data_IF_162004687452
#
_entry.id   IF_162004687452
#
_cell.length_a   1.000
_cell.length_b   1.000
_cell.length_c   1.000
_cell.angle_alpha   90.00
_cell.angle_beta   90.00
_cell.angle_gamma   90.00
#
_symmetry.space_group_name_H-M   'P 1'
#
loop_
_entity.id
_entity.type
_entity.pdbx_description
1 polymer ?
#
# COMPACT_ATOMS: atom_id res chain seq x y z
N UNK A 1 7.50 24.69 56.16
CA UNK A 1 8.10 24.30 54.71
C UNK A 1 7.16 22.96 54.14
N UNK A 2 6.98 22.20 54.42
CA UNK A 2 6.00 21.15 54.04
C UNK A 2 4.35 21.06 53.66
N UNK A 3 4.17 22.17 54.63
CA UNK A 3 2.87 23.07 54.10
C UNK A 3 2.38 23.32 52.98
N UNK A 4 3.86 24.41 52.70
CA UNK A 4 4.00 25.41 52.04
C UNK A 4 4.31 24.71 50.56
N UNK A 5 5.20 23.56 50.46
CA UNK A 5 5.47 22.76 49.35
C UNK A 5 3.81 22.04 48.82
N UNK A 6 3.16 21.43 49.42
CA UNK A 6 1.76 20.65 49.81
C UNK A 6 0.65 21.65 49.08
N UNK A 7 0.46 22.75 49.42
CA UNK A 7 -0.22 24.08 49.32
C UNK A 7 0.05 24.53 48.06
N UNK A 8 1.48 24.70 47.18
CA UNK A 8 1.96 24.69 46.04
C UNK A 8 1.80 23.88 45.23
N UNK A 9 2.02 22.82 45.37
CA UNK A 9 1.65 21.55 44.48
C UNK A 9 0.01 21.85 44.41
N UNK A 10 -0.84 21.85 44.92
CA UNK A 10 -2.32 21.79 45.22
C UNK A 10 -2.68 22.88 44.32
N UNK A 11 -1.87 24.00 44.23
CA UNK A 11 -1.87 25.25 43.32
C UNK A 11 -1.79 25.00 41.75
N UNK A 12 -0.70 24.26 41.62
CA UNK A 12 0.08 23.89 40.47
C UNK A 12 -1.10 22.75 39.99
N UNK A 13 -1.49 21.90 40.32
CA UNK A 13 -2.37 20.84 39.69
C UNK A 13 -3.87 21.00 39.84
N UNK A 14 -3.81 22.28 40.43
CA UNK A 14 -5.24 23.00 40.37
C UNK A 14 -5.30 23.41 38.79
N UNK A 15 -4.74 24.68 38.75
CA UNK A 15 -4.21 25.33 37.54
C UNK A 15 -4.53 24.62 35.87
N UNK A 16 -3.36 23.02 36.52
CA UNK A 16 -3.55 22.46 35.15
C UNK A 16 -4.43 21.39 35.21
N UNK A 17 -5.38 21.11 35.87
CA UNK A 17 -6.61 20.65 35.82
C UNK A 17 -7.66 21.66 34.98
N UNK A 18 -7.96 22.92 35.67
CA UNK A 18 -8.57 23.92 35.12
C UNK A 18 -8.21 24.22 33.42
N UNK A 19 -6.87 24.51 33.43
CA UNK A 19 -6.51 24.54 31.86
C UNK A 19 -7.31 23.23 30.83
N UNK A 20 -6.40 21.96 31.12
CA UNK A 20 -6.72 20.91 30.51
C UNK A 20 -8.36 20.40 30.69
N UNK A 21 -9.42 21.07 31.51
CA UNK A 21 -10.59 21.00 31.31
C UNK A 21 -11.07 21.95 30.48
N UNK A 22 -10.18 23.11 30.41
CA UNK A 22 -11.03 24.07 29.08
C UNK A 22 -10.58 23.67 27.62
N UNK A 23 -9.35 22.94 27.57
CA UNK A 23 -8.27 22.36 26.18
C UNK A 23 -9.78 21.09 25.96
N UNK A 24 -10.02 20.69 27.14
CA UNK A 24 -10.87 19.29 26.42
C UNK A 24 -12.26 19.67 26.36
N UNK A 25 -13.15 20.82 26.51
CA UNK A 25 -13.93 21.53 26.14
C UNK A 25 -13.92 22.35 25.11
N UNK A 26 -12.81 22.72 24.35
CA UNK A 26 -12.68 22.78 23.03
C UNK A 26 -11.89 22.03 22.41
N UNK A 27 -12.31 20.26 22.64
CA UNK A 27 -12.01 19.16 21.69
C UNK A 27 -10.16 18.89 21.34
N UNK A 28 -9.39 19.70 22.78
CA UNK A 28 -8.04 20.03 22.35
C UNK A 28 -7.95 18.18 23.97
N UNK A 29 -7.68 17.10 23.43
CA UNK A 29 -6.96 16.11 24.60
C UNK A 29 -6.10 16.28 25.25
N UNK A 30 -5.38 15.59 25.79
CA UNK A 30 -3.99 15.27 26.46
C UNK A 30 -2.84 14.91 25.09
N UNK A 31 -1.75 15.09 24.84
CA UNK A 31 -0.99 14.13 23.62
C UNK A 31 -1.14 12.96 23.44
N UNK A 32 -1.09 11.94 24.73
CA UNK A 32 -1.33 10.77 24.85
C UNK A 32 -2.41 9.60 24.48
N UNK A 33 -3.56 11.15 24.76
CA UNK A 33 -4.96 10.74 24.47
C UNK A 33 -5.48 11.01 23.06
N UNK A 34 -4.55 11.85 22.64
CA UNK A 34 -4.47 12.34 21.07
C UNK A 34 -4.48 11.39 20.41
N UNK A 35 -2.61 10.35 20.05
CA UNK A 35 -2.74 9.17 19.59
C UNK A 35 -3.38 8.26 19.30
N UNK A 36 -4.64 7.59 20.06
CA UNK A 36 -5.70 6.89 19.97
C UNK A 36 -6.37 6.98 19.09
N UNK A 37 -6.57 8.39 18.33
CA UNK A 37 -6.99 8.65 16.57
C UNK A 37 -6.68 7.58 16.01
N UNK A 38 -5.58 7.09 15.92
CA UNK A 38 -4.99 6.12 15.08
C UNK A 38 -4.92 4.58 15.46
N UNK A 39 -5.29 4.06 16.82
CA UNK A 39 -5.21 3.21 17.25
C UNK A 39 -6.43 2.26 16.41
N UNK A 40 -5.99 0.64 15.93
CA UNK A 40 -6.57 0.32 14.85
C UNK A 40 -8.09 0.02 15.38
N UNK A 41 -9.30 -0.41 14.65
CA UNK A 41 -10.62 -0.20 14.46
C UNK A 41 -10.79 -1.37 13.33
N UNK A 42 -11.02 -2.14 13.89
CA UNK A 42 -11.55 -3.28 12.81
C UNK A 42 -12.38 -3.38 12.12
N UNK A 43 -12.77 -2.82 10.25
CA UNK A 43 -13.46 -2.54 10.10
C UNK A 43 -14.77 -3.60 9.74
N UNK A 44 -14.50 -4.76 9.88
CA UNK A 44 -15.72 -5.62 9.53
C UNK A 44 -16.69 -5.26 11.22
N UNK A 45 -16.03 -6.12 12.01
CA UNK A 45 -15.85 -5.75 13.75
C UNK A 45 -17.21 -4.46 13.70
N UNK A 46 -16.69 -3.49 13.61
CA UNK A 46 -17.36 -2.37 13.49
C UNK A 46 -18.69 -1.91 12.94
N UNK A 47 -19.04 -2.77 11.28
CA UNK A 47 -19.70 -2.57 10.52
C UNK A 47 -21.39 -3.52 11.40
N UNK A 48 -20.50 -4.43 11.58
CA UNK A 48 -21.71 -5.92 12.50
C UNK A 48 -21.64 -4.90 13.75
N UNK A 49 -21.03 -4.52 14.66
CA UNK A 49 -21.79 -4.28 16.02
C UNK A 49 -21.18 -2.63 16.29
N UNK A 50 -21.74 -1.76 15.64
CA UNK A 50 -21.26 0.03 15.57
C UNK A 50 -21.86 0.22 17.38
N UNK A 51 -21.18 1.25 17.84
CA UNK A 51 -21.90 1.69 18.92
C UNK A 51 -22.59 2.53 18.84
N UNK A 52 -23.67 2.83 19.33
CA UNK A 52 -24.88 3.91 19.50
C UNK A 52 -24.49 4.85 19.65
N UNK A 53 -24.09 5.86 18.46
CA UNK A 53 -24.37 7.58 18.53
C UNK A 53 -24.78 7.73 20.15
N UNK A 54 -24.27 8.91 21.24
CA UNK A 54 -25.22 9.38 21.61
C UNK A 54 -25.22 10.86 21.02
N UNK A 55 -26.58 11.55 21.80
CA UNK A 55 -27.31 12.96 21.08
C UNK A 55 -25.67 13.99 21.60
N UNK A 56 -25.39 15.28 20.75
CA UNK A 56 -24.39 15.67 21.59
C UNK A 56 -25.22 16.64 22.07
N UNK A 57 -24.22 17.32 23.31
CA UNK A 57 -24.53 17.77 24.46
C UNK A 57 -24.85 18.93 23.75
N UNK A 58 -25.59 20.36 24.29
CA UNK A 58 -25.93 21.70 23.94
C UNK A 58 -24.48 22.48 24.48
N UNK A 59 -24.07 23.04 23.58
CA UNK A 59 -22.95 24.20 23.36
C UNK A 59 -23.47 25.13 23.46
N UNK A 60 -23.15 26.02 24.17
CA UNK A 60 -23.56 27.95 23.95
C UNK A 60 -22.22 28.61 23.50
N UNK A 61 -20.99 27.67 22.83
CA UNK A 61 -20.09 28.12 22.35
C UNK A 61 -20.25 27.30 21.02
N UNK A 62 -19.71 28.22 19.70
CA UNK A 62 -19.82 27.51 18.47
C UNK A 62 -18.64 26.73 18.54
N UNK A 63 -18.53 25.69 17.34
CA UNK A 63 -17.05 25.08 17.09
C UNK A 63 -16.20 25.85 16.60
N UNK A 64 -14.91 25.44 16.52
CA UNK A 64 -14.31 25.99 16.02
C UNK A 64 -14.07 26.53 14.44
N UNK A 65 -14.82 27.19 13.73
CA UNK A 65 -14.51 27.66 12.50
C UNK A 65 -13.53 27.55 11.41
N UNK A 66 -12.52 28.26 12.39
CA UNK A 66 -10.96 28.07 11.44
C UNK A 66 -10.35 26.91 10.62
N UNK A 67 -10.80 25.66 11.58
CA UNK A 67 -10.18 24.37 10.22
C UNK A 67 -11.04 24.08 9.65
N UNK A 68 -12.63 24.70 9.69
CA UNK A 68 -13.34 24.45 9.32
C UNK A 68 -13.60 24.92 7.89
N UNK A 69 -13.11 26.31 7.54
CA UNK A 69 -13.03 27.07 6.36
C UNK A 69 -11.78 26.64 5.58
N UNK A 70 -11.09 25.75 6.23
CA UNK A 70 -9.79 25.18 5.30
C UNK A 70 -10.06 23.63 5.27
N UNK A 71 -11.33 23.29 5.22
CA UNK A 71 -11.90 22.06 4.82
C UNK A 71 -12.14 21.67 3.19
N UNK A 72 -12.02 20.83 2.31
CA UNK A 72 -11.97 20.72 1.30
C UNK A 72 -12.03 19.56 0.70
N UNK A 73 -13.41 19.07 0.87
CA UNK A 73 -14.10 17.50 1.40
C UNK A 73 -14.06 17.13 -0.19
N UNK A 74 -13.64 15.82 -0.71
CA UNK A 74 -13.68 15.35 -2.21
C UNK A 74 -14.58 14.37 -1.88
N UNK A 75 -15.05 13.63 -2.62
CA UNK A 75 -15.90 11.87 -3.14
C UNK A 75 -17.20 12.48 -2.32
N UNK A 76 -17.83 11.55 -1.60
CA UNK A 76 -18.76 10.85 -0.98
C UNK A 76 -18.92 12.04 0.18
N UNK A 77 -17.85 12.38 0.76
CA UNK A 77 -18.38 12.97 2.38
C UNK A 77 -18.69 14.93 1.62
N UNK A 78 -17.80 15.03 -0.02
CA UNK A 78 -18.04 16.27 -0.33
C UNK A 78 -19.73 16.73 -0.65
N UNK A 79 -20.22 15.32 -1.15
CA UNK A 79 -21.94 15.16 -1.33
C UNK A 79 -22.79 15.17 0.18
N UNK A 80 -22.28 14.75 1.15
CA UNK A 80 -22.59 14.40 2.13
C UNK A 80 -23.14 16.17 2.74
N UNK A 81 -22.02 16.83 2.95
CA UNK A 81 -21.78 18.17 3.08
C UNK A 81 -22.19 19.09 2.94
N UNK A 82 -22.76 18.78 1.27
CA UNK A 82 -23.44 20.12 0.65
C UNK A 82 -24.43 20.87 0.95
N UNK A 83 -24.98 20.04 1.62
CA UNK A 83 -26.33 20.91 2.27
C UNK A 83 -26.06 21.80 3.66
N UNK A 84 -24.86 21.87 3.85
CA UNK A 84 -24.26 22.37 5.09
C UNK A 84 -23.86 21.23 6.22
N UNK A 85 -23.45 21.68 7.33
CA UNK A 85 -22.68 21.02 8.55
C UNK A 85 -23.74 21.58 9.84
N UNK A 86 -24.08 20.85 10.57
CA UNK A 86 -24.64 20.88 11.80
C UNK A 86 -23.42 21.49 13.13
N UNK A 87 -24.50 21.94 14.13
CA UNK A 87 -22.96 22.17 14.83
C UNK A 87 -22.77 21.38 15.92
N UNK A 88 -23.33 20.02 15.48
CA UNK A 88 -22.82 19.30 16.11
C UNK A 88 -21.64 18.08 15.50
N UNK A 89 -21.71 18.07 14.20
CA UNK A 89 -20.94 17.95 13.47
C UNK A 89 -19.48 18.50 12.82
N UNK A 90 -20.02 19.92 13.28
CA UNK A 90 -19.08 20.75 13.07
C UNK A 90 -17.85 20.57 14.64
N UNK A 91 -18.53 20.75 15.43
CA UNK A 91 -17.80 20.32 16.92
C UNK A 91 -17.06 18.81 16.71
N UNK A 92 -17.39 17.37 16.33
CA UNK A 92 -17.24 16.36 16.26
C UNK A 92 -15.93 16.70 15.00
N UNK A 93 -15.81 17.33 14.04
CA UNK A 93 -15.05 17.43 12.82
C UNK A 93 -13.75 18.45 13.48
N UNK A 94 -14.05 18.93 14.27
CA UNK A 94 -12.85 19.89 14.96
C UNK A 94 -12.38 19.36 15.77
N UNK A 95 -12.93 18.34 16.12
CA UNK A 95 -11.92 17.76 17.64
C UNK A 95 -11.32 16.46 16.90
N UNK A 96 -11.70 15.74 15.75
CA UNK A 96 -10.87 14.83 15.16
C UNK A 96 -9.70 15.90 14.62
N UNK A 97 -10.11 17.00 13.79
CA UNK A 97 -8.70 17.83 13.49
C UNK A 97 -7.90 18.12 14.97
N UNK A 98 -8.02 18.72 15.90
CA UNK A 98 -7.27 18.97 16.51
C UNK A 98 -6.80 17.74 17.41
N UNK A 99 -7.07 16.15 17.83
CA UNK A 99 -6.76 15.17 18.28
C UNK A 99 -5.62 14.86 16.71
N UNK A 100 -5.87 15.12 15.51
CA UNK A 100 -4.92 14.44 14.37
C UNK A 100 -3.41 15.97 14.94
N UNK A 101 -3.89 17.08 14.72
CA UNK A 101 -2.77 18.02 15.04
C UNK A 101 -1.78 17.33 15.88
N UNK A 102 -2.57 17.49 17.28
CA UNK A 102 -1.50 17.27 18.62
C UNK A 102 -0.75 15.57 18.51
N UNK A 103 -1.62 14.60 17.82
CA UNK A 103 -0.75 13.42 17.94
C UNK A 103 0.28 13.40 16.71
N UNK A 104 -0.22 14.36 15.92
CA UNK A 104 0.90 14.57 14.38
C UNK A 104 2.42 15.65 15.00
N UNK A 105 2.17 16.07 16.41
CA UNK A 105 2.79 17.06 16.91
C UNK A 105 3.33 18.29 15.67
N UNK A 106 1.67 18.85 15.08
CA UNK A 106 1.92 20.30 14.24
C UNK A 106 1.43 21.18 14.79
N UNK A 107 2.39 22.74 14.66
CA UNK A 107 2.15 23.90 15.21
C UNK A 107 1.32 24.62 14.88
N UNK A 108 0.01 24.41 15.65
CA UNK A 108 -1.40 25.03 15.05
C UNK A 108 -1.00 26.37 14.78
N UNK A 109 0.23 26.90 14.80
CA UNK A 109 0.48 28.61 14.10
C UNK A 109 0.80 28.13 13.02
N UNK A 110 1.17 27.37 12.06
CA UNK A 110 0.94 27.00 10.75
C UNK A 110 0.19 26.46 9.88
N UNK A 111 -0.45 27.66 9.11
CA UNK A 111 -1.76 27.14 8.43
C UNK A 111 -1.53 25.88 7.33
N UNK A 112 0.20 25.77 6.55
CA UNK A 112 -0.14 24.55 5.94
C UNK A 112 -0.01 23.94 6.05
N UNK A 113 0.41 23.34 7.43
CA UNK A 113 0.81 22.19 8.29
C UNK A 113 -1.20 21.78 8.91
N UNK A 114 -1.79 23.17 9.24
CA UNK A 114 -2.92 22.50 9.80
C UNK A 114 -4.00 22.12 8.07
N UNK A 115 -3.77 22.93 7.20
CA UNK A 115 -4.60 22.17 6.13
C UNK A 115 -4.04 21.16 5.30
N UNK A 116 -3.18 20.56 6.11
CA UNK A 116 -2.43 19.18 5.70
C UNK A 116 -3.37 18.29 6.46
N UNK A 117 -3.68 18.74 7.62
CA UNK A 117 -4.18 17.52 8.92
C UNK A 117 -5.73 17.66 8.08
N UNK A 118 -6.36 19.00 8.08
CA UNK A 118 -7.40 18.73 7.64
C UNK A 118 -7.76 17.72 6.48
N UNK A 119 -6.82 17.84 5.77
CA UNK A 119 -7.28 16.89 4.34
C UNK A 119 -6.56 15.98 4.39
N UNK A 120 -5.99 15.30 5.58
CA UNK A 120 -5.65 13.86 5.84
C UNK A 120 -6.89 13.56 6.37
N UNK A 121 -7.43 14.09 7.67
CA UNK A 121 -8.78 14.29 7.91
C UNK A 121 -9.85 13.46 7.23
N UNK A 122 -10.32 14.71 6.38
CA UNK A 122 -11.03 14.79 5.22
C UNK A 122 -10.81 13.53 4.38
N UNK A 123 -9.79 13.03 3.64
CA UNK A 123 -9.45 11.64 3.10
C UNK A 123 -9.93 10.71 4.20
N UNK A 124 -9.70 10.12 5.04
CA UNK A 124 -10.11 9.39 6.19
C UNK A 124 -11.38 9.04 6.28
N UNK A 125 -11.88 10.12 6.50
CA UNK A 125 -13.58 10.22 6.70
C UNK A 125 -14.37 9.68 5.74
N UNK A 126 -13.68 10.46 4.48
CA UNK A 126 -14.56 9.59 3.27
C UNK A 126 -14.27 8.38 2.73
N UNK A 127 -12.98 7.84 3.39
CA UNK A 127 -13.05 6.28 3.40
C UNK A 127 -13.12 5.57 4.17
N UNK A 128 -14.12 6.08 5.22
CA UNK A 128 -14.34 5.02 6.16
C UNK A 128 -16.17 5.59 6.07
N UNK A 129 -16.38 6.51 5.27
CA UNK A 129 -17.52 6.85 4.93
C UNK A 129 -17.93 5.65 3.76
N UNK A 130 -17.33 5.76 2.57
CA UNK A 130 -17.25 5.06 1.62
C UNK A 130 -17.40 2.94 2.18
N UNK A 131 -16.72 3.06 2.98
CA UNK A 131 -16.56 1.24 3.64
C UNK A 131 -18.27 1.07 4.19
N UNK A 132 -18.99 1.89 5.05
CA UNK A 132 -19.91 1.54 5.28
C UNK A 132 -21.39 1.66 4.43
N UNK A 133 -20.92 3.03 3.54
CA UNK A 133 -22.23 3.33 2.87
C UNK A 133 -21.90 2.93 1.10
N UNK A 134 -20.83 2.85 1.09
CA UNK A 134 -20.58 2.20 -0.85
C UNK A 134 -20.38 3.47 -1.59
N UNK A 135 -21.19 3.95 -2.31
CA UNK A 135 -21.14 4.75 -3.10
C UNK A 135 -22.94 5.84 -3.20
N UNK A 136 -23.38 5.43 -1.93
CA UNK A 136 -24.94 5.30 -1.45
C UNK A 136 -25.13 7.44 -0.53
N UNK A 137 -25.66 8.29 -1.37
CA UNK A 137 -25.19 9.24 -0.61
C UNK A 137 -26.42 9.37 0.71
N UNK A 138 -27.11 8.99 0.52
CA UNK A 138 -28.40 8.81 1.54
C UNK A 138 -27.60 7.91 2.95
N UNK A 139 -26.87 6.77 2.37
CA UNK A 139 -26.49 6.11 3.61
C UNK A 139 -25.43 6.65 4.10
N UNK A 140 -24.67 7.18 3.35
CA UNK A 140 -23.57 8.05 4.02
C UNK A 140 -23.90 8.84 5.01
N UNK A 141 -25.54 9.53 4.84
CA UNK A 141 -25.58 10.77 5.26
C UNK A 141 -26.09 10.41 6.81
N UNK A 142 -26.69 9.05 6.70
CA UNK A 142 -27.29 8.40 7.81
C UNK A 142 -26.03 7.88 8.73
N UNK A 143 -25.15 7.32 8.00
CA UNK A 143 -23.42 7.45 8.42
C UNK A 143 -22.66 8.04 9.69
N UNK A 144 -22.83 9.55 8.99
CA UNK A 144 -22.44 10.84 9.32
C UNK A 144 -23.25 11.17 10.75
N UNK A 145 -24.66 10.96 10.69
CA UNK A 145 -25.41 11.10 11.70
C UNK A 145 -25.21 10.14 13.22
N UNK A 146 -25.46 8.62 13.08
CA UNK A 146 -24.92 7.80 13.27
C UNK A 146 -23.95 7.37 14.13
N UNK A 147 -22.71 7.61 13.22
CA UNK A 147 -21.33 7.53 13.76
C UNK A 147 -20.53 8.91 14.14
N UNK A 148 -19.59 7.83 15.07
CA UNK A 148 -18.86 9.68 15.56
C UNK A 148 -17.65 9.59 14.60
N UNK A 149 -17.50 11.34 13.99
CA UNK A 149 -16.03 11.16 13.13
C UNK A 149 -15.02 10.75 13.56
N UNK A 150 -14.10 10.66 14.73
CA UNK A 150 -13.57 10.06 15.11
C UNK A 150 -13.36 8.47 14.62
N UNK A 151 -14.19 7.56 15.23
CA UNK A 151 -14.67 6.00 14.42
C UNK A 151 -14.25 6.05 13.02
N UNK A 152 -15.14 7.11 12.24
CA UNK A 152 -15.08 7.01 10.69
C UNK A 152 -13.63 7.32 10.38
N UNK A 153 -12.84 8.06 11.14
CA UNK A 153 -11.39 8.15 10.79
C UNK A 153 -10.70 7.66 10.90
N UNK A 154 -10.55 6.66 11.94
CA UNK A 154 -10.12 5.48 12.69
C UNK A 154 -9.91 4.33 11.67
N UNK A 155 -11.69 4.23 11.11
CA UNK A 155 -12.31 3.48 10.02
C UNK A 155 -11.21 3.58 9.12
N UNK A 156 -11.11 4.64 8.55
CA UNK A 156 -10.38 4.91 6.85
C UNK A 156 -9.15 4.54 7.12
N UNK A 157 -8.69 5.13 7.97
CA UNK A 157 -7.33 4.80 8.69
C UNK A 157 -6.64 3.44 8.83
N UNK A 158 -6.97 2.59 9.51
CA UNK A 158 -7.38 1.04 9.44
C UNK A 158 -7.63 0.65 8.41
N UNK A 159 -8.56 1.13 7.11
CA UNK A 159 -8.24 0.09 6.03
C UNK A 159 -7.14 0.17 5.39
N UNK A 160 -6.06 1.75 5.27
CA UNK A 160 -4.58 1.76 5.05
C UNK A 160 -4.10 1.04 6.09
N UNK A 161 -4.23 0.93 6.87
CA UNK A 161 -3.33 0.29 8.04
C UNK A 161 -2.95 -1.17 7.74
N UNK A 162 -4.17 -1.96 7.20
CA UNK A 162 -4.50 -3.34 6.86
C UNK A 162 -3.00 -3.75 5.54
N UNK A 163 -3.78 -2.54 4.74
CA UNK A 163 -2.71 -2.90 3.73
C UNK A 163 -1.29 -2.49 4.17
N UNK A 164 -1.05 -1.75 4.93
CA UNK A 164 0.93 -1.82 5.25
C UNK A 164 1.37 -3.18 6.05
N UNK A 165 0.02 -3.58 6.80
CA UNK A 165 0.64 -5.24 6.96
C UNK A 165 0.95 -5.75 6.50
N UNK A 166 -0.08 -5.96 5.37
CA UNK A 166 0.10 -7.32 4.22
C UNK A 166 1.14 -6.89 3.72
N UNK A 167 1.27 -5.30 3.17
CA UNK A 167 2.75 -4.97 2.68
C UNK A 167 3.93 -5.25 3.34
N UNK A 168 3.97 -5.00 4.21
CA UNK A 168 5.25 -5.14 5.28
C UNK A 168 5.53 -7.18 5.64
N UNK A 169 4.73 -8.32 5.62
CA UNK A 169 4.74 -9.56 5.07
C UNK A 169 5.27 -9.57 4.06
N UNK A 170 5.37 -9.48 2.77
CA UNK A 170 5.42 -8.81 1.51
C UNK A 170 6.85 -8.30 1.53
N UNK A 171 7.28 -7.06 2.14
CA UNK A 171 8.88 -6.70 2.33
C UNK A 171 9.70 -6.89 3.12
N UNK A 172 9.42 -7.99 3.96
CA UNK A 172 10.32 -9.10 4.78
C UNK A 172 10.89 -10.34 4.30
N UNK A 173 10.43 -10.64 2.99
CA UNK A 173 9.99 -12.08 2.30
C UNK A 173 11.52 -11.91 1.71
N UNK A 174 12.18 -13.33 1.28
CA UNK A 174 13.28 -13.31 0.17
C UNK A 174 12.66 -12.99 -1.41
N UNK A 175 11.76 -12.93 -0.86
CA UNK A 175 11.91 -12.28 -3.06
C UNK A 175 11.58 -11.05 -3.08
N UNK A 176 11.25 -9.67 -1.87
CA UNK A 176 11.09 -8.59 -1.87
C UNK A 176 12.22 -7.61 -2.49
N UNK A 177 13.22 -8.28 -2.55
CA UNK A 177 14.76 -7.29 -3.24
C UNK A 177 14.30 -7.76 -4.84
N UNK A 178 13.99 -8.57 -5.02
CA UNK A 178 13.42 -9.05 -7.00
C UNK A 178 12.01 -8.60 -7.38
N UNK A 179 10.96 -8.05 -6.45
CA UNK A 179 10.16 -7.41 -6.90
C UNK A 179 10.54 -5.95 -8.29
N UNK A 180 9.47 -5.73 -8.84
CA UNK A 180 9.30 -4.97 -10.06
C UNK A 180 9.70 -3.83 -9.08
N UNK A 181 10.26 -2.55 -9.88
CA UNK A 181 9.91 -1.41 -9.40
C UNK A 181 8.76 -1.12 -8.79
N UNK A 182 7.67 -1.34 -9.70
CA UNK A 182 6.37 -0.33 -9.23
C UNK A 182 5.85 -1.04 -7.68
N UNK A 183 6.14 -2.71 -8.04
CA UNK A 183 5.53 -3.33 -7.02
C UNK A 183 6.49 -2.65 -5.15
N UNK A 184 7.74 -2.62 -5.33
CA UNK A 184 9.16 -2.20 -4.59
C UNK A 184 8.93 -0.43 -4.29
N UNK A 185 7.99 0.11 -5.59
CA UNK A 185 7.48 1.19 -4.82
C UNK A 185 6.65 1.54 -3.94
N UNK A 186 5.17 0.68 -4.38
CA UNK A 186 3.92 0.60 -3.47
C UNK A 186 4.24 -0.24 -2.49
N UNK A 187 5.54 -0.68 -2.50
CA UNK A 187 5.49 -1.61 -0.43
C UNK A 187 6.27 -0.28 0.28
N UNK A 188 6.78 0.46 -0.41
CA UNK A 188 7.43 1.51 0.10
C UNK A 188 6.91 2.83 0.28
N UNK A 189 5.39 3.10 -0.59
CA UNK A 189 4.48 4.41 0.22
C UNK A 189 3.57 4.04 0.98
N UNK A 190 3.28 2.56 1.29
CA UNK A 190 2.62 2.04 1.99
C UNK A 190 3.80 1.68 3.77
N UNK A 191 5.19 1.51 3.60
CA UNK A 191 5.50 1.47 4.96
C UNK A 191 5.54 2.92 5.53
N UNK A 192 5.27 4.29 4.52
CA UNK A 192 5.20 5.67 5.42
C UNK A 192 4.18 5.35 6.71
N UNK A 193 4.41 6.90 7.32
CA UNK A 193 3.14 7.03 8.14
C UNK A 193 2.63 8.41 8.06
N UNK A 194 1.93 8.57 7.68
CA UNK A 194 0.70 7.50 7.40
C UNK A 194 0.79 6.71 6.08
N UNK A 195 0.17 5.36 6.23
CA UNK A 195 0.29 4.64 4.73
C UNK A 195 -0.25 5.56 3.55
N UNK A 196 0.54 5.50 2.42
CA UNK A 196 0.46 6.49 1.20
C UNK A 196 0.04 5.46 -0.07
N UNK A 197 -0.89 6.17 -0.56
CA UNK A 197 -1.23 5.36 -2.07
C UNK A 197 0.11 5.83 -3.43
N UNK A 198 0.55 5.23 -3.78
CA UNK A 198 1.76 4.96 -5.18
C UNK A 198 0.51 5.09 -6.17
N UNK A 199 0.75 5.99 -7.30
CA UNK A 199 0.10 6.55 -8.07
C UNK A 199 0.72 5.69 -9.39
N UNK A 200 1.07 5.44 -9.32
CA UNK A 200 1.71 4.07 -10.20
C UNK A 200 0.57 2.53 -10.64
N UNK A 201 0.45 2.40 -9.25
CA UNK A 201 -0.61 1.27 -8.87
C UNK A 201 -1.59 1.56 -10.07
N UNK A 202 -2.09 3.21 -10.21
CA UNK A 202 -3.53 3.60 -11.55
C UNK A 202 -2.73 3.32 -12.85
N UNK A 203 -1.62 4.42 -12.95
CA UNK A 203 -0.90 4.41 -14.31
C UNK A 203 0.43 3.62 -13.75
N UNK A 204 1.12 2.67 -14.44
CA UNK A 204 2.51 2.37 -14.40
C UNK A 204 3.43 3.53 -14.91
N UNK A 205 2.91 4.30 -15.42
CA UNK A 205 4.04 5.80 -15.49
C UNK A 205 3.97 7.16 -15.14
N UNK A 206 2.95 6.63 -14.03
CA UNK A 206 3.30 7.44 -12.84
C UNK A 206 3.96 7.68 -11.79
N UNK A 207 4.85 8.21 -11.31
CA UNK A 207 5.28 8.32 -10.08
C UNK A 207 4.75 9.11 -9.29
N UNK A 208 4.88 9.11 -8.40
CA UNK A 208 4.52 9.49 -6.95
C UNK A 208 3.50 9.11 -5.61
N UNK A 209 4.01 9.91 -4.19
CA UNK A 209 3.01 8.98 -3.66
C UNK A 209 1.83 9.91 -3.02
N UNK A 210 0.68 9.89 -2.57
CA UNK A 210 -0.45 10.64 -2.02
C UNK A 210 -1.11 9.98 -0.75
N UNK A 211 -2.53 10.55 -0.26
CA UNK A 211 -2.92 10.01 0.66
C UNK A 211 -3.93 9.28 -0.40
N UNK A 212 -4.98 8.17 0.24
CA UNK A 212 -5.98 7.36 0.06
C UNK A 212 -6.94 8.49 -0.78
N UNK A 213 -7.30 8.29 -1.25
CA UNK A 213 -8.69 9.37 -1.81
C UNK A 213 -10.22 8.55 -1.75
N UNK A 214 -9.79 6.90 -2.27
CA UNK A 214 -11.48 6.39 -2.66
C UNK A 214 -10.97 4.86 -2.09
N UNK A 215 -12.41 4.26 -1.66
CA UNK A 215 -11.90 2.51 -1.38
C UNK A 215 -11.88 1.50 -2.74
N UNK A 216 -11.73 3.01 -4.05
CA UNK A 216 -11.25 1.60 -5.52
C UNK A 216 -9.43 1.86 -5.78
N UNK A 217 -9.09 3.10 -4.53
CA UNK A 217 -8.00 2.53 -5.18
C UNK A 217 -7.50 1.70 -3.77
N UNK A 218 -7.93 1.26 -2.31
CA UNK A 218 -7.72 0.32 -1.76
C UNK A 218 -7.72 -0.94 -2.23
N UNK A 219 -8.88 -0.97 -2.55
CA UNK A 219 -9.03 -2.99 -3.54
C UNK A 219 -8.00 -2.55 -5.05
N UNK A 220 -7.34 -1.58 -5.66
CA UNK A 220 -6.14 -1.66 -6.26
C UNK A 220 -4.93 -1.92 -5.63
N UNK A 221 -4.80 -1.47 -4.37
CA UNK A 221 -3.57 -1.90 -3.80
C UNK A 221 -3.81 -3.43 -3.61
N UNK A 222 -4.65 -3.58 -2.68
CA UNK A 222 -5.60 -5.28 -2.58
C UNK A 222 -4.60 -6.08 -3.46
N UNK A 223 -5.71 -6.01 -4.41
CA UNK A 223 -5.31 -6.85 -5.99
C UNK A 223 -4.03 -7.12 -6.28
N UNK A 224 -3.30 -5.93 -6.34
CA UNK A 224 -1.29 -5.60 -6.08
C UNK A 224 -0.91 -6.31 -5.17
N UNK A 225 -1.14 -6.21 -4.25
CA UNK A 225 -0.56 -6.78 -2.77
C UNK A 225 -0.60 -8.56 -2.86
N UNK A 226 -2.15 -9.14 -3.87
CA UNK A 226 -2.39 -10.24 -3.76
C UNK A 226 -1.91 -10.75 -5.19
N UNK A 227 -1.11 -10.20 -5.89
CA UNK A 227 -0.09 -10.52 -6.69
C UNK A 227 1.48 -10.97 -5.74
N UNK A 228 1.90 -9.92 -5.79
CA UNK A 228 3.28 -9.65 -4.62
C UNK A 228 2.91 -11.07 -3.63
N UNK A 229 1.76 -11.43 -2.91
CA UNK A 229 1.31 -12.47 -2.02
C UNK A 229 1.65 -13.77 -2.92
N UNK A 230 1.22 -14.01 -3.85
CA UNK A 230 1.12 -14.73 -5.03
C UNK A 230 2.47 -15.45 -5.27
N UNK A 231 3.16 -14.12 -5.55
CA UNK A 231 4.32 -14.35 -5.76
C UNK A 231 5.49 -15.03 -4.97
N UNK A 232 5.72 -14.53 -3.71
CA UNK A 232 6.35 -14.70 -2.52
C UNK A 232 5.85 -15.99 -2.43
N UNK A 233 4.48 -16.72 -2.01
CA UNK A 233 3.91 -18.13 -2.15
C UNK A 233 4.59 -19.20 -3.30
N UNK A 234 4.77 -18.45 -4.41
CA UNK A 234 5.26 -19.40 -5.46
C UNK A 234 6.60 -19.72 -5.44
N UNK A 235 7.85 -18.51 -5.20
CA UNK A 235 8.94 -18.77 -5.34
C UNK A 235 9.60 -19.09 -3.84
N UNK A 236 8.94 -18.95 -2.84
CA UNK A 236 9.26 -19.61 -1.31
C UNK A 236 8.61 -20.85 -1.10
N UNK A 237 7.28 -20.78 -0.99
CA UNK A 237 6.75 -22.41 -0.73
C UNK A 237 7.07 -23.21 -1.82
N UNK A 238 6.97 -23.00 -3.00
CA UNK A 238 6.57 -24.33 -4.30
C UNK A 238 8.12 -24.22 -5.34
N UNK A 239 8.26 -23.48 -5.57
CA UNK A 239 9.67 -23.65 -6.45
C UNK A 239 10.46 -23.72 -5.13
N UNK A 240 11.33 -24.93 -5.55
CA UNK A 240 11.85 -25.28 -4.47
C UNK A 240 13.58 -25.23 -5.17
N UNK A 241 14.30 -23.71 -4.99
CA UNK A 241 15.46 -23.29 -5.63
C UNK A 241 15.93 -21.63 -4.21
N UNK A 242 16.38 -21.54 -3.34
CA UNK A 242 16.19 -20.73 -2.22
C UNK A 242 16.81 -19.44 -3.24
N UNK A 243 16.18 -18.06 -3.38
CA UNK A 243 15.97 -17.01 -3.16
C UNK A 243 17.88 -16.63 -3.49
N UNK A 244 18.38 -16.26 -3.92
CA UNK A 244 19.55 -15.66 -3.47
C UNK A 244 19.81 -14.56 -2.83
N UNK A 245 20.55 -14.24 -2.20
CA UNK A 245 20.63 -13.24 -0.99
C UNK A 245 21.40 -11.67 -2.17
N UNK A 246 20.85 -10.66 -2.15
CA UNK A 246 21.18 -9.95 -3.20
C UNK A 246 22.64 -8.93 -3.02
N UNK A 247 22.81 -9.26 -1.51
CA UNK A 247 24.31 -8.93 -1.71
C UNK A 247 25.45 -9.87 -1.88
N UNK A 248 24.67 -11.36 -1.92
CA UNK A 248 26.64 -11.95 -2.32
C UNK A 248 26.01 -12.41 -3.85
N UNK A 249 24.63 -12.40 -4.40
CA UNK A 249 24.96 -13.06 -5.85
C UNK A 249 25.84 -12.11 -6.42
N UNK A 250 26.57 -13.04 -7.56
CA UNK A 250 27.41 -12.58 -8.17
C UNK A 250 27.16 -12.92 -9.58
N UNK A 251 27.11 -11.87 -10.44
CA UNK A 251 26.59 -11.48 -11.57
C UNK A 251 27.37 -11.50 -12.78
N UNK A 252 29.32 -11.60 -12.30
CA UNK A 252 29.96 -11.05 -13.33
C UNK A 252 30.24 -11.50 -13.99
N UNK A 253 30.16 -11.11 -15.47
CA UNK A 253 30.03 -10.94 -16.87
C UNK A 253 28.85 -11.56 -16.92
N UNK A 254 27.44 -11.74 -16.25
CA UNK A 254 26.38 -11.79 -16.97
C UNK A 254 25.61 -10.57 -17.27
N UNK A 255 24.47 -10.93 -17.86
CA UNK A 255 23.54 -9.97 -18.47
C UNK A 255 21.78 -10.13 -17.85
N UNK A 256 21.69 -9.36 -16.76
CA UNK A 256 21.73 -8.34 -16.43
C UNK A 256 22.55 -8.79 -15.33
N UNK A 257 23.83 -7.51 -15.21
CA UNK A 257 24.69 -7.05 -14.22
C UNK A 257 24.68 -6.62 -12.87
N UNK A 258 23.35 -5.97 -13.08
CA UNK A 258 23.23 -5.49 -11.82
C UNK A 258 21.90 -6.13 -11.51
N UNK A 259 22.20 -6.22 -9.42
CA UNK A 259 21.35 -7.52 -9.08
C UNK A 259 19.54 -6.09 -8.87
N UNK A 260 20.14 -4.81 -8.99
CA UNK A 260 18.21 -4.30 -9.44
C UNK A 260 17.84 -4.57 -10.68
N UNK A 261 18.30 -4.52 -11.52
CA UNK A 261 17.76 -5.19 -12.89
C UNK A 261 17.27 -6.52 -13.10
N UNK A 262 17.55 -7.28 -11.47
CA UNK A 262 17.14 -8.63 -11.82
C UNK A 262 15.39 -8.90 -11.06
N UNK A 263 14.67 -9.16 -11.58
CA UNK A 263 13.13 -9.64 -11.06
C UNK A 263 13.01 -10.73 -11.04
N UNK A 264 12.09 -11.47 -10.09
CA UNK A 264 11.37 -12.78 -10.13
C UNK A 264 11.54 -13.58 -11.85
N UNK A 265 10.87 -12.53 -12.82
CA UNK A 265 10.51 -13.23 -14.27
C UNK A 265 12.00 -13.84 -14.36
N UNK A 266 12.96 -13.03 -13.98
CA UNK A 266 14.67 -13.82 -14.75
C UNK A 266 15.15 -15.23 -13.74
N UNK A 267 14.61 -15.24 -12.70
CA UNK A 267 14.27 -16.09 -11.73
C UNK A 267 13.90 -17.89 -12.63
N UNK A 268 12.58 -17.56 -12.67
CA UNK A 268 11.30 -17.93 -13.23
C UNK A 268 12.03 -18.46 -14.46
N UNK A 269 12.11 -17.16 -15.73
CA UNK A 269 12.40 -18.06 -17.14
C UNK A 269 13.80 -18.37 -17.44
N UNK A 270 15.00 -18.40 -16.38
CA UNK A 270 16.10 -18.59 -16.37
C UNK A 270 15.72 -20.47 -15.97
N UNK A 271 15.14 -20.31 -14.68
CA UNK A 271 15.20 -22.01 -14.21
C UNK A 271 13.96 -22.43 -15.74
N UNK A 272 13.14 -22.06 -15.95
CA UNK A 272 12.48 -22.47 -17.69
C UNK A 272 13.12 -22.99 -18.61
N UNK A 273 14.20 -22.23 -18.95
CA UNK A 273 15.10 -22.66 -19.85
C UNK A 273 16.30 -23.79 -19.31
N UNK A 274 16.59 -23.70 -18.03
CA UNK A 274 17.63 -24.67 -17.57
C UNK A 274 16.76 -25.75 -18.11
N UNK A 275 15.69 -25.77 -17.54
CA UNK A 275 14.45 -27.30 -17.16
C UNK A 275 14.10 -28.02 -19.09
N UNK A 276 14.20 -26.56 -19.93
CA UNK A 276 13.65 -27.28 -21.21
C UNK A 276 15.20 -27.83 -22.03
N UNK A 277 16.50 -27.28 -21.28
CA UNK A 277 17.97 -27.95 -21.98
C UNK A 277 17.89 -28.96 -21.56
N UNK A 278 16.97 -29.97 -20.15
CA UNK A 278 17.28 -30.98 -19.70
C UNK A 278 17.79 -30.59 -18.41
N UNK A 279 18.58 -30.41 -17.60
CA UNK A 279 18.86 -29.50 -16.53
C UNK A 279 18.13 -29.15 -15.68
N UNK A 280 17.98 -29.10 -14.38
CA UNK A 280 17.27 -29.07 -12.69
C UNK A 280 16.59 -27.60 -13.28
N UNK A 281 15.44 -27.43 -12.78
CA UNK A 281 15.17 -26.26 -12.56
C UNK A 281 15.54 -25.20 -11.70
N UNK A 282 16.49 -24.58 -12.21
CA UNK A 282 17.38 -23.84 -10.83
C UNK A 282 18.16 -22.25 -11.69
N UNK A 283 18.07 -21.10 -11.40
CA UNK A 283 18.03 -20.15 -12.32
C UNK A 283 19.58 -20.16 -12.16
N UNK A 284 20.17 -20.71 -13.28
CA UNK A 284 21.43 -20.95 -13.61
C UNK A 284 21.96 -20.16 -14.82
N UNK A 285 22.49 -19.03 -14.65
CA UNK A 285 22.73 -18.34 -16.11
C UNK A 285 23.15 -19.14 -16.74
N UNK A 286 22.23 -18.66 -18.38
CA UNK A 286 22.63 -19.49 -19.49
C UNK A 286 23.99 -18.97 -20.22
N UNK A 287 24.57 -20.04 -20.84
CA UNK A 287 25.32 -19.44 -21.90
C UNK A 287 25.55 -18.71 -23.20
N UNK A 288 25.74 -17.53 -23.36
CA UNK A 288 25.48 -16.91 -24.86
C UNK A 288 25.39 -18.26 -26.15
N UNK A 289 26.35 -19.12 -26.07
CA UNK A 289 26.30 -19.78 -26.96
C UNK A 289 25.04 -20.76 -27.17
N UNK A 290 24.32 -20.84 -26.10
CA UNK A 290 23.48 -22.07 -26.13
C UNK A 290 22.03 -21.24 -26.00
N UNK A 291 22.02 -19.84 -26.38
CA UNK A 291 20.54 -18.87 -26.41
C UNK A 291 20.11 -19.36 -28.16
N UNK A 292 21.26 -19.55 -29.05
CA UNK A 292 20.22 -20.00 -30.19
C UNK A 292 19.38 -21.42 -30.40
N UNK A 293 20.64 -22.34 -29.85
CA UNK A 293 19.57 -23.58 -29.18
C UNK A 293 17.95 -23.81 -28.67
N UNK A 294 18.50 -22.97 -27.28
CA UNK A 294 17.05 -22.43 -26.38
C UNK A 294 16.23 -21.87 -27.54
N UNK A 295 16.24 -21.00 -27.93
CA UNK A 295 15.32 -20.30 -29.02
C UNK A 295 14.79 -21.31 -29.96
N UNK A 296 15.83 -22.17 -30.76
CA UNK A 296 14.88 -23.01 -31.23
C UNK A 296 14.36 -23.91 -30.38
N UNK A 297 13.95 -24.11 -29.34
CA UNK A 297 13.26 -25.07 -28.48
C UNK A 297 12.21 -24.00 -28.12
N UNK A 298 12.23 -22.71 -27.94
CA UNK A 298 11.05 -22.15 -27.49
C UNK A 298 10.31 -21.66 -28.64
N UNK A 299 10.92 -21.11 -29.53
CA UNK A 299 10.16 -19.73 -30.56
C UNK A 299 9.77 -21.06 -31.81
N UNK A 300 8.61 -20.83 -32.23
CA UNK A 300 7.95 -21.10 -33.56
C UNK A 300 7.43 -20.39 -34.61
N UNK A 301 8.01 -20.03 -35.93
CA UNK A 301 8.20 -18.89 -36.55
C UNK A 301 7.66 -17.31 -36.13
N UNK A 302 8.90 -17.01 -34.90
CA UNK A 302 9.10 -15.74 -34.64
C UNK A 302 7.79 -15.74 -33.33
N UNK A 303 7.02 -16.67 -32.94
CA UNK A 303 6.26 -16.42 -31.88
C UNK A 303 6.51 -17.66 -31.13
N UNK A 304 6.22 -17.53 -29.84
CA UNK A 304 6.44 -18.61 -28.55
C UNK A 304 5.74 -19.67 -29.01
N UNK A 305 6.18 -21.04 -28.80
CA UNK A 305 5.68 -21.91 -29.22
C UNK A 305 4.14 -22.43 -28.43
N UNK A 306 2.98 -22.09 -29.02
CA UNK A 306 1.94 -22.54 -28.64
C UNK A 306 1.60 -23.87 -27.28
N UNK A 307 2.39 -24.68 -27.76
CA UNK A 307 2.63 -26.25 -26.72
C UNK A 307 3.17 -25.63 -25.85
N UNK A 308 4.35 -25.01 -25.51
CA UNK A 308 5.09 -24.96 -24.95
C UNK A 308 4.11 -24.05 -23.30
N UNK A 309 3.72 -22.99 -24.17
CA UNK A 309 3.00 -21.77 -23.68
C UNK A 309 1.99 -22.51 -22.99
N UNK A 310 0.55 -23.60 -23.13
CA UNK A 310 0.00 -24.40 -22.67
C UNK A 310 0.52 -25.30 -21.89
N UNK A 311 1.58 -25.81 -21.86
CA UNK A 311 2.02 -26.71 -21.35
C UNK A 311 2.94 -26.10 -19.54
N UNK A 312 3.14 -24.97 -20.10
CA UNK A 312 4.19 -24.36 -18.66
C UNK A 312 2.44 -24.00 -18.23
N UNK A 313 1.99 -22.97 -18.34
CA UNK A 313 0.92 -22.43 -17.47
C UNK A 313 -0.07 -23.18 -17.08
N UNK A 314 -0.32 -24.55 -17.78
CA UNK A 314 -0.62 -25.60 -16.49
C UNK A 314 -0.30 -26.31 -16.10
N UNK A 315 1.27 -26.37 -15.80
CA UNK A 315 2.35 -26.81 -14.83
C UNK A 315 2.26 -26.00 -14.07
N UNK A 316 1.74 -24.33 -14.27
CA UNK A 316 1.94 -23.62 -13.13
C UNK A 316 0.82 -23.13 -11.88
N UNK A 317 -0.03 -23.47 -13.03
CA UNK A 317 -1.34 -23.28 -12.74
C UNK A 317 -2.18 -24.62 -11.49
N UNK A 318 -1.21 -25.95 -11.94
CA UNK A 318 -1.06 -26.95 -11.47
C UNK A 318 -0.96 -27.15 -10.01
N UNK A 319 -0.20 -26.52 -9.47
CA UNK A 319 0.59 -26.01 -7.99
C UNK A 319 0.63 -25.03 -7.73
N UNK A 320 -0.28 -23.78 -8.19
CA UNK A 320 -1.04 -23.17 -7.21
C UNK A 320 -2.06 -21.98 -7.96
N UNK A 321 -2.70 -21.85 -7.02
CA UNK A 321 -3.84 -20.87 -7.72
C UNK A 321 -3.69 -19.71 -7.73
N UNK A 322 -3.76 -19.03 -9.36
CA UNK A 322 -3.00 -17.69 -9.56
C UNK A 322 -1.50 -18.11 -10.05
N UNK A 323 -1.06 -19.12 -10.29
CA UNK A 323 -0.04 -19.46 -11.23
C UNK A 323 0.11 -19.20 -12.28
N UNK A 324 -0.95 -19.44 -13.05
CA UNK A 324 -0.99 -19.45 -14.57
C UNK A 324 -0.78 -17.96 -14.89
N UNK A 325 -1.74 -16.96 -14.34
CA UNK A 325 -1.29 -15.76 -14.51
C UNK A 325 0.14 -15.19 -14.59
N UNK A 326 0.83 -15.45 -13.56
CA UNK A 326 2.20 -15.16 -13.58
C UNK A 326 3.39 -16.28 -15.00
N UNK A 327 3.22 -17.58 -15.00
CA UNK A 327 3.58 -17.98 -15.76
C UNK A 327 3.86 -17.43 -17.50
N UNK A 328 2.01 -16.74 -18.15
CA UNK A 328 1.16 -16.29 -19.08
C UNK A 328 2.20 -14.75 -19.24
N UNK A 329 2.54 -13.76 -17.97
CA UNK A 329 3.09 -12.64 -18.04
C UNK A 329 4.60 -13.03 -18.30
N UNK A 330 5.29 -13.98 -17.43
CA UNK A 330 6.56 -14.49 -18.26
C UNK A 330 6.94 -14.92 -19.54
N UNK A 331 5.80 -15.75 -19.69
CA UNK A 331 6.09 -16.16 -21.37
C UNK A 331 5.72 -15.05 -22.35
N UNK A 332 5.02 -14.19 -21.98
CA UNK A 332 4.73 -12.96 -22.36
C UNK A 332 6.03 -11.96 -22.82
N UNK A 333 6.94 -11.93 -21.65
CA UNK A 333 7.66 -11.34 -22.16
C UNK A 333 8.71 -12.32 -22.95
N UNK A 334 9.09 -13.49 -23.37
CA UNK A 334 9.76 -13.96 -23.70
C UNK A 334 8.98 -13.95 -25.46
N UNK A 335 7.93 -13.99 -25.31
CA UNK A 335 7.35 -13.93 -26.72
C UNK A 335 7.98 -12.76 -27.18
N UNK A 336 7.72 -11.80 -26.64
CA UNK A 336 8.26 -10.74 -27.29
C UNK A 336 9.07 -10.06 -27.40
N UNK A 337 10.32 -10.23 -26.46
CA UNK A 337 11.55 -10.25 -26.03
C UNK A 337 12.70 -11.13 -26.52
N UNK A 338 12.71 -12.49 -26.62
CA UNK A 338 13.21 -13.30 -27.62
C UNK A 338 12.71 -14.25 -28.74
N UNK A 339 11.64 -14.37 -28.70
CA UNK A 339 11.19 -15.44 -29.95
C UNK A 339 10.72 -14.62 -31.23
N UNK A 340 10.41 -13.00 -30.61
CA UNK A 340 10.45 -12.20 -32.15
C UNK A 340 11.75 -11.78 -32.79
N UNK A 341 12.68 -12.15 -32.33
CA UNK A 341 13.75 -11.72 -32.65
C UNK A 341 14.53 -12.70 -33.24
N UNK A 342 15.01 -12.73 -34.82
CA UNK A 342 15.81 -13.82 -35.46
C UNK A 342 16.77 -14.52 -34.96
N UNK A 343 16.86 -16.06 -35.05
CA UNK A 343 18.00 -16.84 -34.33
C UNK A 343 19.44 -16.05 -34.72
N UNK A 344 19.79 -15.21 -35.89
CA UNK A 344 21.07 -14.41 -35.91
C UNK A 344 21.24 -13.47 -35.77
N UNK A 345 20.19 -13.05 -35.30
CA UNK A 345 20.16 -11.45 -34.77
C UNK A 345 19.91 -11.30 -33.22
N UNK A 346 20.04 -12.81 -31.96
CA UNK A 346 20.34 -12.71 -30.93
C UNK A 346 21.29 -11.93 -30.37
N UNK A 347 21.19 -10.94 -30.05
CA UNK A 347 22.26 -10.31 -29.09
C UNK A 347 22.37 -10.79 -27.63
N UNK A 348 22.75 -10.87 -26.91
CA UNK A 348 22.89 -11.55 -25.39
C UNK A 348 22.81 -10.43 -24.79
N UNK A 349 23.30 -8.89 -24.56
CA UNK A 349 22.87 -7.86 -24.56
C UNK A 349 21.17 -7.63 -24.14
N UNK A 350 20.56 -7.58 -24.76
CA UNK A 350 19.34 -7.41 -25.01
C UNK A 350 18.14 -8.19 -24.43
N UNK A 351 18.33 -9.27 -24.56
CA UNK A 351 17.31 -10.86 -24.30
C UNK A 351 16.33 -10.45 -22.75
N UNK A 352 14.94 -10.07 -23.27
CA UNK A 352 14.39 -10.25 -21.94
C UNK A 352 14.44 -11.26 -20.63
N UNK A 353 14.59 -10.91 -19.67
CA UNK A 353 13.77 -12.10 -19.06
C UNK A 353 14.76 -12.99 -18.77
N UNK A 354 15.87 -13.05 -18.99
CA UNK A 354 17.19 -14.25 -18.84
C UNK A 354 17.98 -13.59 -17.67
N UNK A 355 19.17 -14.55 -17.55
CA UNK A 355 20.31 -13.80 -16.78
C UNK A 355 21.28 -15.02 -17.76
N UNK A 356 22.14 -14.22 -18.99
CA UNK A 356 22.66 -14.79 -19.56
C UNK A 356 24.42 -14.37 -19.26
N UNK A 357 24.86 -15.57 -19.04
CA UNK A 357 26.55 -15.29 -18.69
C UNK A 357 27.18 -15.19 -20.46
N UNK A 358 28.05 -14.15 -20.56
CA UNK A 358 28.22 -13.55 -21.97
C UNK A 358 30.10 -13.99 -22.13
N UNK A 359 30.02 -14.34 -22.89
CA UNK A 359 31.69 -15.03 -23.17
C UNK A 359 32.71 -13.63 -22.81
N UNK A 360 33.51 -14.36 -21.81
CA UNK A 360 34.96 -13.19 -21.88
C UNK A 360 35.66 -12.51 -23.27
N UNK A 361 35.50 -11.59 -23.44
CA UNK A 361 36.29 -10.40 -24.52
C UNK A 361 38.33 -11.13 -24.42
#
# INVERSE_FOLDING_TARGET
EAVRSETMGLIVESVYQQRTGRLLDMGIPEPFTAQKVYAWLDPEDYREDRPVKLAPGTSEVSAPGFTMTLARPKGLLAEVLADGIDEGLAWEMANVVNKVILADRIDMGDVEQVANVVAKVDAYLNLGLEWLAGTDVAEARTCMTDCYCEDLFRLGFSLTLRLKRRGDLVGKSSVAPYLDHNARACLSALHQFPPLFFEGVADSTQGGTRLFASLAEIGMVEQWLGRMELQRQLFEDVLHFPMPDPKVIDLSGCQPDNVDDITLVNFFLTSLANKLMGRDFQPLPIAEEELAGLHGMVSQSGVLNPRLREETVKWLGSLMDGGSDFATYCLDIWEEEFCSIGFEDIDPRFIGGMIVQLEEI
#
